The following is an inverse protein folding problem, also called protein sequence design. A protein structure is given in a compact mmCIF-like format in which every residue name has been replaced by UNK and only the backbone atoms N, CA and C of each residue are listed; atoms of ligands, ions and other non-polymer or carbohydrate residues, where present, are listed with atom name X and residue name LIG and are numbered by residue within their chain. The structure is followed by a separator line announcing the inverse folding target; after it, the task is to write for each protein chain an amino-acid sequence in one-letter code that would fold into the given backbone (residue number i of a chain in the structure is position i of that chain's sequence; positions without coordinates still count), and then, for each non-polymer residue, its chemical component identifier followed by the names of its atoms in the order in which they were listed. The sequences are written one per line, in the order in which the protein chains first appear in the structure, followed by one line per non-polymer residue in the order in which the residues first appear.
data_IF_671675786552
#
_entry.id   IF_671675786552
#
_cell.length_a   1.000
_cell.length_b   1.000
_cell.length_c   1.000
_cell.angle_alpha   90.00
_cell.angle_beta   90.00
_cell.angle_gamma   90.00
#
_symmetry.space_group_name_H-M   'P 1'
#
loop_
_entity.id
_entity.type
_entity.pdbx_description
1 polymer ?
#
# COMPACT_ATOMS: atom_id res chain seq x y z
N UNK A 1 -1.66 9.50 15.28
CA UNK A 1 -2.05 8.70 13.89
C UNK A 1 -2.43 9.35 12.67
N UNK A 2 -1.91 9.01 11.63
CA UNK A 2 -2.75 10.05 10.47
C UNK A 2 -2.82 8.36 9.26
N UNK A 3 -4.79 8.92 9.26
CA UNK A 3 -5.25 8.06 8.13
C UNK A 3 -5.13 8.17 7.06
N UNK A 4 -4.84 7.67 6.09
CA UNK A 4 -4.62 8.69 4.70
C UNK A 4 -5.98 7.36 4.33
N UNK A 5 -7.11 8.00 3.29
CA UNK A 5 -8.41 6.93 3.07
C UNK A 5 -8.82 7.98 2.07
N UNK A 6 -9.52 7.44 0.79
CA UNK A 6 -10.14 7.85 -0.54
C UNK A 6 -10.62 9.10 -0.19
N UNK A 7 -11.63 8.96 0.85
CA UNK A 7 -12.88 9.62 0.95
C UNK A 7 -12.77 10.25 2.77
N UNK A 8 -12.30 11.54 3.02
CA UNK A 8 -11.90 11.88 4.25
C UNK A 8 -13.55 12.27 4.48
N UNK A 9 -14.60 12.22 3.91
CA UNK A 9 -15.77 12.76 4.43
C UNK A 9 -17.00 11.58 4.69
N UNK A 10 -17.04 10.94 3.93
CA UNK A 10 -18.09 9.47 3.55
C UNK A 10 -17.58 8.81 4.86
N UNK A 11 -18.16 8.66 5.38
CA UNK A 11 -17.96 7.69 6.70
C UNK A 11 -17.67 6.24 6.36
N UNK A 12 -16.40 6.06 6.04
CA UNK A 12 -16.05 4.34 5.49
C UNK A 12 -16.57 3.51 6.34
N UNK A 13 -17.18 2.44 6.09
CA UNK A 13 -18.07 1.71 6.62
C UNK A 13 -18.04 1.18 7.86
N UNK A 14 -18.96 1.55 8.84
CA UNK A 14 -19.19 1.63 10.48
C UNK A 14 -17.63 1.06 11.46
N UNK A 15 -17.07 0.36 10.90
CA UNK A 15 -15.27 -0.22 11.57
C UNK A 15 -14.65 0.78 11.84
N UNK A 16 -14.38 1.78 10.89
CA UNK A 16 -13.42 2.93 11.34
C UNK A 16 -13.86 4.09 12.24
N UNK A 17 -15.35 4.31 11.92
CA UNK A 17 -15.89 5.04 13.17
C UNK A 17 -15.87 4.84 14.37
N UNK A 18 -16.38 3.18 14.63
CA UNK A 18 -16.06 1.98 15.66
C UNK A 18 -14.42 2.45 16.11
N UNK A 19 -13.39 1.93 15.41
CA UNK A 19 -11.98 2.11 15.77
C UNK A 19 -11.01 3.80 16.27
N UNK A 20 -12.16 4.32 15.42
CA UNK A 20 -11.72 5.96 15.88
C UNK A 20 -12.02 6.47 17.05
N UNK A 21 -13.49 5.98 17.44
CA UNK A 21 -13.90 6.63 18.51
C UNK A 21 -13.56 5.56 19.70
N UNK A 22 -12.92 4.60 19.92
CA UNK A 22 -12.22 3.69 20.40
C UNK A 22 -11.42 4.12 21.30
N UNK A 23 -10.58 4.75 19.69
CA UNK A 23 -8.73 5.40 19.79
C UNK A 23 -9.26 7.08 20.11
N UNK A 24 -10.31 7.33 19.72
CA UNK A 24 -10.37 9.16 19.84
C UNK A 24 -10.29 9.29 21.40
N UNK A 25 -10.95 8.72 22.19
CA UNK A 25 -10.26 8.83 23.68
C UNK A 25 -9.01 8.76 24.01
N UNK A 26 -7.91 8.74 22.67
CA UNK A 26 -6.77 9.55 22.89
C UNK A 26 -6.59 10.12 22.11
N UNK A 27 -6.35 11.46 22.21
CA UNK A 27 -6.53 13.02 21.36
C UNK A 27 -6.09 13.51 20.40
N UNK A 28 -5.32 12.68 19.38
CA UNK A 28 -4.25 12.68 18.13
C UNK A 28 -4.07 12.01 17.08
N UNK A 29 -5.74 12.05 16.49
CA UNK A 29 -6.01 10.94 15.14
C UNK A 29 -6.51 11.99 14.16
N UNK A 30 -5.65 12.32 12.93
CA UNK A 30 -5.96 13.10 11.84
C UNK A 30 -6.26 12.39 10.39
N UNK A 31 -7.73 12.80 9.96
CA UNK A 31 -7.41 12.16 8.37
C UNK A 31 -7.15 12.87 7.36
N UNK A 32 -6.41 12.28 6.48
CA UNK A 32 -5.96 13.16 5.30
C UNK A 32 -6.22 12.20 3.71
N UNK A 33 -6.78 12.92 2.95
CA UNK A 33 -6.94 12.45 1.90
C UNK A 33 -6.21 11.14 1.17
N UNK A 34 -6.01 10.39 0.63
CA UNK A 34 -5.17 9.40 -0.18
C UNK A 34 -6.07 8.27 -1.08
N UNK A 35 -5.17 7.95 -2.51
CA UNK A 35 -5.66 7.14 -2.89
C UNK A 35 -4.35 6.27 -3.57
N UNK A 36 -4.60 4.86 -3.62
CA UNK A 36 -3.70 3.53 -3.96
C UNK A 36 -4.39 3.32 -5.45
N UNK A 37 -5.30 4.43 -6.29
CA UNK A 37 -5.26 4.17 -7.58
C UNK A 37 -4.31 4.70 -8.34
N UNK A 38 -3.60 5.41 -8.25
CA UNK A 38 -2.91 5.87 -8.79
C UNK A 38 -1.31 6.67 -8.29
N UNK A 39 -0.08 6.61 -9.11
CA UNK A 39 0.90 6.91 -8.45
C UNK A 39 0.55 8.22 -8.64
N UNK A 40 0.05 9.36 -9.37
CA UNK A 40 -0.04 10.91 -8.81
C UNK A 40 -0.91 10.73 -7.63
N UNK A 41 -1.95 10.31 -6.91
CA UNK A 41 -2.21 10.39 -6.21
C UNK A 41 -1.77 9.87 -4.63
N UNK A 42 -1.03 8.78 -5.10
CA UNK A 42 0.13 8.38 -3.73
C UNK A 42 0.97 9.93 -3.99
N UNK A 43 1.79 10.01 -4.68
CA UNK A 43 2.45 11.28 -4.53
C UNK A 43 1.91 12.70 -3.78
N UNK A 44 0.95 13.03 -4.04
CA UNK A 44 -0.37 14.16 -3.90
C UNK A 44 -0.09 13.59 -1.98
N UNK A 45 -0.51 12.63 -1.41
CA UNK A 45 -0.73 12.68 -0.46
C UNK A 45 0.61 12.65 0.35
N UNK A 46 1.19 11.94 -0.16
CA UNK A 46 3.10 11.70 0.45
C UNK A 46 3.09 12.87 1.10
N UNK A 47 3.33 14.06 -0.44
CA UNK A 47 3.59 15.14 -0.27
C UNK A 47 2.45 16.13 1.19
N UNK A 48 1.39 15.85 1.01
CA UNK A 48 0.89 16.75 2.27
C UNK A 48 1.31 15.98 3.73
N UNK A 49 1.54 14.53 3.56
CA UNK A 49 2.35 13.77 4.79
C UNK A 49 3.79 14.72 5.21
N UNK A 50 4.61 14.98 4.20
CA UNK A 50 6.04 15.30 4.29
C UNK A 50 5.82 17.04 4.31
N UNK A 51 4.85 17.93 3.86
CA UNK A 51 4.79 19.44 4.50
C UNK A 51 4.43 19.26 5.62
N UNK A 52 3.38 18.18 6.60
CA UNK A 52 2.83 17.88 7.50
C UNK A 52 3.76 17.94 8.72
N UNK A 53 4.26 16.72 8.33
CA UNK A 53 4.89 16.43 9.97
C UNK A 53 6.71 16.29 9.23
N UNK A 54 6.93 17.14 10.37
CA UNK A 54 8.40 17.11 10.48
C UNK A 54 9.19 15.38 10.30
N UNK A 55 8.78 14.95 11.10
CA UNK A 55 9.49 13.23 11.15
C UNK A 55 8.13 12.26 11.00
N UNK A 56 8.36 10.61 10.73
CA UNK A 56 7.35 9.63 10.68
C UNK A 56 8.03 8.96 11.89
N UNK A 57 7.54 8.56 12.64
CA UNK A 57 7.96 7.37 13.67
C UNK A 57 7.85 5.87 13.16
N UNK A 58 6.57 6.09 12.40
CA UNK A 58 5.90 4.35 11.86
C UNK A 58 5.13 4.94 10.61
N UNK A 59 4.81 3.57 9.57
CA UNK A 59 4.12 3.55 8.13
C UNK A 59 3.97 2.30 8.25
N UNK A 60 2.27 2.35 8.21
CA UNK A 60 1.95 1.13 7.87
C UNK A 60 1.23 1.19 6.84
N UNK A 61 1.71 0.07 5.67
CA UNK A 61 1.16 -0.18 4.44
C UNK A 61 -0.31 -1.09 4.44
N UNK A 62 -1.37 -0.90 4.81
CA UNK A 62 -2.51 -1.97 5.08
C UNK A 62 -3.79 -1.85 4.26
N UNK A 63 -3.44 -0.45 2.90
CA UNK A 63 -4.41 -0.57 2.11
C UNK A 63 -4.67 -1.65 1.01
N UNK A 64 -6.03 -2.50 0.77
CA UNK A 64 -5.69 -3.31 -0.19
C UNK A 64 -7.11 -3.90 -0.83
N UNK A 65 -6.89 -4.53 -1.96
CA UNK A 65 -8.52 -4.89 -2.21
C UNK A 65 -8.08 -6.45 -2.67
N UNK A 66 -9.34 -7.63 -2.47
CA UNK A 66 -8.89 -8.91 -2.46
C UNK A 66 -8.99 -9.26 -3.75
N UNK A 67 -9.07 -10.76 -4.17
CA UNK A 67 -8.83 -10.97 -5.44
C UNK A 67 -10.28 -10.53 -6.28
N UNK A 68 -10.03 -9.67 -7.65
CA UNK A 68 -10.99 -9.77 -8.76
C UNK A 68 -11.60 -10.18 -9.30
N UNK A 69 -12.84 -10.60 -9.57
CA UNK A 69 -13.50 -11.55 -10.58
C UNK A 69 -13.30 -10.74 -12.10
N UNK A 70 -12.84 -10.02 -12.63
CA UNK A 70 -12.28 -9.36 -14.02
C UNK A 70 -11.23 -8.22 -13.86
N UNK A 71 -10.37 -8.28 -14.92
CA UNK A 71 -9.08 -7.53 -15.47
C UNK A 71 -9.77 -5.70 -14.96
N UNK A 72 -9.17 -5.31 -14.29
CA UNK A 72 -8.99 -3.63 -15.04
C UNK A 72 -7.91 -3.62 -14.54
N UNK A 73 -7.54 -2.47 -15.72
CA UNK A 73 -6.15 -1.39 -15.37
C UNK A 73 -6.39 0.17 -14.99
N UNK A 74 -5.62 0.14 -13.84
CA UNK A 74 -5.68 1.72 -13.64
C UNK A 74 -5.82 2.99 -14.67
N UNK A 75 -4.91 3.78 -14.28
CA UNK A 75 -4.94 5.34 -15.50
C UNK A 75 -3.49 5.04 -15.50
N UNK A 76 -2.67 4.22 -14.06
CA UNK A 76 -1.35 4.24 -14.87
C UNK A 76 -0.74 3.25 -16.15
N UNK A 77 -1.83 2.45 -16.08
CA UNK A 77 -1.84 1.21 -17.04
C UNK A 77 -1.27 -0.12 -16.30
N UNK A 78 -1.94 -0.37 -14.85
CA UNK A 78 -1.36 -1.71 -14.34
C UNK A 78 -2.35 -1.99 -14.03
N UNK A 79 -2.47 -3.18 -13.75
CA UNK A 79 -3.54 -4.00 -13.24
C UNK A 79 -3.80 -3.33 -11.90
N UNK A 80 -4.99 -3.30 -11.76
CA UNK A 80 -5.47 -2.66 -10.29
C UNK A 80 -5.13 -3.36 -9.08
N UNK A 81 -5.17 -4.49 -8.91
CA UNK A 81 -4.59 -5.29 -7.32
C UNK A 81 -3.06 -5.09 -7.33
N UNK A 82 -2.67 -5.35 -8.50
CA UNK A 82 -1.02 -5.37 -8.53
C UNK A 82 -0.51 -3.30 -8.16
N UNK A 83 -1.41 -2.80 -8.67
CA UNK A 83 -1.01 -1.28 -8.20
C UNK A 83 -1.78 -0.60 -6.70
N UNK A 84 -2.27 -1.28 -6.26
CA UNK A 84 -3.49 -0.82 -4.93
C UNK A 84 -2.57 -1.45 -4.28
N UNK A 85 -2.03 -3.07 -4.19
CA UNK A 85 -1.57 -3.63 -3.21
C UNK A 85 -0.31 -3.70 -2.75
N UNK A 86 0.66 -3.38 -4.16
CA UNK A 86 2.00 -3.19 -4.44
C UNK A 86 2.16 -2.20 -4.30
N UNK A 87 2.13 -1.65 -5.70
CA UNK A 87 2.78 -0.65 -6.17
C UNK A 87 2.79 1.03 -6.06
N UNK A 88 1.61 1.28 -5.23
CA UNK A 88 1.48 2.18 -4.50
C UNK A 88 1.87 2.26 -2.69
N UNK A 89 2.03 1.10 -2.26
CA UNK A 89 3.05 0.85 -0.91
C UNK A 89 4.11 1.02 -1.32
N UNK A 90 4.69 0.06 -1.96
CA UNK A 90 6.48 0.68 -2.68
C UNK A 90 6.66 2.33 -2.92
N UNK A 91 5.55 2.26 -3.40
CA UNK A 91 6.05 3.90 -3.85
C UNK A 91 5.79 5.21 -2.64
N UNK A 92 4.86 4.70 -1.93
CA UNK A 92 4.47 5.98 -0.59
C UNK A 92 5.64 5.49 0.26
N UNK A 93 6.17 4.60 0.58
CA UNK A 93 6.82 4.29 1.87
C UNK A 93 8.33 4.16 1.21
N UNK A 94 8.68 4.14 -0.32
CA UNK A 94 10.03 5.35 -0.75
C UNK A 94 10.09 6.82 -0.83
N UNK A 95 8.77 7.15 -1.08
CA UNK A 95 8.74 9.04 -1.07
C UNK A 95 8.83 9.43 0.45
N UNK A 96 8.20 8.95 1.34
CA UNK A 96 8.34 9.04 2.82
C UNK A 96 9.69 8.58 3.77
N UNK A 97 10.49 7.80 2.87
CA UNK A 97 12.01 7.22 3.97
C UNK A 97 12.28 8.28 4.12
N UNK A 98 12.80 9.65 3.56
CA UNK A 98 13.79 10.76 3.65
C UNK A 98 13.41 11.48 5.05
N UNK A 99 11.78 11.03 5.92
CA UNK A 99 10.83 11.27 6.99
C UNK A 99 10.91 9.86 8.45
N UNK A 100 11.34 8.68 7.73
CA UNK A 100 11.27 7.81 8.10
C UNK A 100 12.40 7.43 8.45
N UNK A 101 13.76 7.95 8.84
CA UNK A 101 15.60 7.33 8.87
C UNK A 101 15.10 6.87 10.39
N UNK A 102 14.46 6.70 11.32
CA UNK A 102 14.65 5.97 12.59
C UNK A 102 13.15 5.49 13.04
N UNK A 103 12.38 5.65 11.69
CA UNK A 103 11.03 5.03 11.67
C UNK A 103 10.75 3.85 11.80
N UNK A 104 9.87 2.92 11.39
CA UNK A 104 9.78 1.43 11.07
C UNK A 104 8.39 1.84 9.74
N UNK A 105 8.90 0.95 8.80
CA UNK A 105 8.07 0.63 7.67
C UNK A 105 7.44 -1.02 8.07
N UNK A 106 5.98 -1.49 7.88
CA UNK A 106 5.14 -1.96 7.82
C UNK A 106 4.44 -2.56 6.79
N UNK A 107 4.74 -3.16 5.91
CA UNK A 107 3.91 -3.43 4.71
C UNK A 107 3.14 -5.04 5.09
N UNK A 108 1.61 -4.87 4.85
CA UNK A 108 0.90 -5.42 5.15
C UNK A 108 0.65 -6.32 4.14
N UNK A 109 0.44 -8.00 4.41
CA UNK A 109 0.42 -8.76 3.08
C UNK A 109 -0.55 -9.97 3.66
N UNK A 110 -0.45 -10.92 2.86
CA UNK A 110 -0.80 -12.35 3.24
C UNK A 110 -0.49 -14.07 2.75
N UNK A 111 -1.08 -14.69 3.47
CA UNK A 111 -0.74 -16.33 3.64
C UNK A 111 -0.85 -16.73 1.96
N UNK A 112 -1.80 -16.05 0.99
CA UNK A 112 -1.59 -16.12 -0.40
C UNK A 112 -0.56 -15.58 -1.14
N UNK A 113 0.53 -15.15 -0.29
CA UNK A 113 1.64 -14.77 -1.21
C UNK A 113 2.53 -16.42 -1.13
N UNK A 114 2.48 -17.45 -0.74
CA UNK A 114 2.92 -18.53 -0.78
C UNK A 114 1.85 -19.45 -1.88
N UNK A 115 0.74 -19.28 -2.22
CA UNK A 115 0.05 -20.27 -3.24
C UNK A 115 0.22 -19.51 -4.18
N UNK A 116 1.60 -18.67 -5.14
CA UNK A 116 1.34 -18.51 -6.41
C UNK A 116 2.28 -19.15 -7.12
N UNK A 117 1.58 -19.50 -8.67
CA UNK A 117 2.62 -20.12 -9.61
C UNK A 117 3.69 -19.33 -9.52
N UNK A 118 4.67 -20.62 -10.40
CA UNK A 118 5.97 -20.27 -10.81
C UNK A 118 6.15 -18.86 -11.40
N UNK A 119 6.63 -17.55 -11.14
CA UNK A 119 6.67 -16.38 -11.76
C UNK A 119 7.29 -16.18 -12.96
N UNK A 120 6.33 -16.04 -13.74
CA UNK A 120 6.70 -15.93 -15.02
C UNK A 120 7.30 -14.08 -15.53
N UNK A 121 8.63 -14.43 -15.55
CA UNK A 121 9.24 -12.94 -15.42
C UNK A 121 9.26 -12.55 -17.13
N UNK A 122 8.78 -13.17 -17.68
CA UNK A 122 8.54 -12.90 -19.24
C UNK A 122 7.18 -12.06 -19.33
N UNK A 123 6.01 -12.23 -18.24
CA UNK A 123 4.89 -11.55 -17.65
C UNK A 123 4.84 -11.20 -16.53
N UNK A 124 5.11 -9.73 -16.28
CA UNK A 124 5.73 -9.49 -15.34
C UNK A 124 4.39 -9.07 -14.85
N UNK A 125 3.47 -8.09 -15.57
CA UNK A 125 2.19 -7.92 -14.91
C UNK A 125 0.92 -8.01 -15.22
N UNK A 126 1.03 -9.73 -15.80
CA UNK A 126 -0.35 -10.09 -16.05
C UNK A 126 -1.33 -9.29 -17.29
N UNK A 127 -0.94 -9.84 -17.85
CA UNK A 127 -2.08 -9.47 -19.82
C UNK A 127 -3.35 -10.20 -19.61
N UNK A 128 -4.11 -9.44 -20.27
CA UNK A 128 -5.51 -9.69 -20.38
C UNK A 128 -5.75 -11.35 -21.16
N UNK A 129 -4.98 -11.89 -21.79
CA UNK A 129 -5.21 -12.92 -22.03
C UNK A 129 -6.29 -13.71 -21.33
N UNK A 130 -5.52 -14.65 -20.40
CA UNK A 130 -6.36 -14.87 -19.21
C UNK A 130 -6.23 -14.77 -17.25
N UNK A 131 -7.25 -14.02 -17.38
CA UNK A 131 -7.74 -13.32 -15.98
C UNK A 131 -7.78 -14.64 -14.72
N UNK A 132 -6.82 -14.53 -13.80
CA UNK A 132 -7.17 -15.53 -12.52
C UNK A 132 -6.90 -13.96 -11.35
N UNK A 133 -7.76 -13.10 -10.81
CA UNK A 133 -7.86 -12.54 -9.77
C UNK A 133 -6.95 -13.13 -8.34
N UNK A 134 -7.94 -14.45 -8.49
CA UNK A 134 -6.45 -15.43 -6.67
C UNK A 134 -4.94 -14.51 -7.40
N UNK A 135 -4.45 -15.41 -8.29
CA UNK A 135 -3.12 -15.79 -8.79
C UNK A 135 -2.67 -14.37 -8.92
N UNK A 136 -3.34 -12.84 -9.73
CA UNK A 136 -3.34 -11.39 -9.26
C UNK A 136 -2.78 -11.04 -8.05
N UNK A 137 -3.78 -11.61 -7.10
CA UNK A 137 -3.95 -11.21 -5.66
C UNK A 137 -2.78 -11.70 -4.59
N UNK A 138 -2.65 -13.16 -4.81
CA UNK A 138 -1.15 -13.77 -4.43
C UNK A 138 0.05 -13.56 -4.87
N UNK A 139 -0.04 -12.76 -6.61
CA UNK A 139 1.47 -12.29 -6.98
C UNK A 139 1.32 -11.03 -6.35
N UNK A 140 0.40 -10.15 -6.11
CA UNK A 140 0.46 -8.72 -5.90
C UNK A 140 1.87 -8.61 -4.00
N UNK A 141 0.35 -9.62 -3.22
CA UNK A 141 1.20 -9.79 -1.95
C UNK A 141 3.12 -10.59 -1.68
N UNK A 142 3.11 -11.65 -2.74
CA UNK A 142 4.46 -11.94 -3.04
C UNK A 142 5.39 -10.75 -3.42
N UNK A 143 4.93 -9.74 -4.51
CA UNK A 143 5.51 -8.60 -4.99
C UNK A 143 5.92 -7.82 -3.75
N UNK A 144 5.01 -7.26 -2.74
CA UNK A 144 5.38 -6.68 -1.74
C UNK A 144 6.12 -6.94 -0.21
N UNK A 145 6.28 -8.65 -0.46
CA UNK A 145 7.21 -9.38 0.35
C UNK A 145 8.56 -9.08 -0.04
N UNK A 146 8.93 -9.45 -1.29
CA UNK A 146 10.45 -9.10 -2.24
C UNK A 146 10.24 -7.56 -2.23
N UNK A 147 9.43 -6.59 -2.20
CA UNK A 147 9.99 -5.05 -1.76
C UNK A 147 10.40 -4.98 -0.30
N UNK A 148 9.72 -5.34 0.33
CA UNK A 148 9.93 -4.96 1.98
C UNK A 148 11.69 -5.71 2.23
N UNK A 149 11.45 -7.18 1.86
CA UNK A 149 12.92 -7.43 1.50
C UNK A 149 14.33 -6.91 0.98
N UNK A 150 13.93 -6.55 -0.22
CA UNK A 150 14.81 -5.75 -0.56
C UNK A 150 14.98 -4.44 0.12
N UNK A 151 14.13 -3.63 0.37
CA UNK A 151 14.16 -2.47 1.43
C UNK A 151 14.79 -2.33 2.12
N UNK A 152 15.28 -3.66 3.19
CA UNK A 152 15.31 -3.80 4.27
C UNK A 152 16.82 -3.89 4.47
N UNK A 153 17.07 -4.76 2.99
CA UNK A 153 18.57 -4.58 2.98
C UNK A 153 19.35 -3.47 2.63
N UNK A 154 18.51 -2.70 1.78
CA UNK A 154 18.77 -0.86 1.86
C UNK A 154 19.09 0.08 2.74
N UNK A 155 18.02 -0.46 3.93
CA UNK A 155 17.85 0.51 5.19
C UNK A 155 18.55 0.25 6.14
N UNK A 156 19.31 -1.29 6.47
CA UNK A 156 20.60 -1.96 7.01
C UNK A 156 21.70 -1.74 6.46
N UNK A 157 22.78 -0.57 7.87
CA UNK A 157 23.92 -0.39 6.68
C UNK A 157 24.68 -1.61 7.21
N UNK A 158 25.12 -2.67 6.81
CA UNK A 158 26.01 -4.08 6.73
C UNK A 158 24.72 -4.95 7.15
N UNK A 159 24.84 -6.18 6.31
CA UNK A 159 25.09 -7.70 6.12
C UNK A 159 26.34 -7.62 5.66
#
# INVERSE_FOLDING_TARGET
VVILVRNPIAGANVNIATFVSLYERQKNVERKRGSSTSTRSVRVAAGVVLRTFERIDGLVCCAGIGPQTTYYPTIDGYESTIQINCLAHALLSTVLAEKLTKGVVIHVSSHAALDTTPFDYAKPFLTNEIFDGLEVYSRSMLMINVFTKMAAEKCSPGL
#
